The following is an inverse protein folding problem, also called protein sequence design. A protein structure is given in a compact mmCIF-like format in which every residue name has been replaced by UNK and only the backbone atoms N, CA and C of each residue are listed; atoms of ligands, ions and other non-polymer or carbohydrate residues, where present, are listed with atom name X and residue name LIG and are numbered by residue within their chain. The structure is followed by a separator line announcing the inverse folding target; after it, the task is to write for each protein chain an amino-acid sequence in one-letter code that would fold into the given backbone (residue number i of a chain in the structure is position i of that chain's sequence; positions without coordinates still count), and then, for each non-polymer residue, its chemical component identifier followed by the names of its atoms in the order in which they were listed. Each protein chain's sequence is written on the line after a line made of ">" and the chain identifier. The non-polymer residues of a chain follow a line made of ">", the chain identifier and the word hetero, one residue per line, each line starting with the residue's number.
data_IF_628333114459
#
_entry.id   IF_628333114459
#
_cell.length_a   1.000
_cell.length_b   1.000
_cell.length_c   1.000
_cell.angle_alpha   90.00
_cell.angle_beta   90.00
_cell.angle_gamma   90.00
#
_symmetry.space_group_name_H-M   'P 1'
#
loop_
_entity.id
_entity.type
_entity.pdbx_description
1 polymer ?
#
# COMPACT_ATOMS: atom_id res chain seq x y z
N UNK A 1 -10.30 5.46 -17.67
CA UNK A 1 -9.70 6.36 -16.66
C UNK A 1 -8.28 6.13 -17.01
N UNK A 2 -7.84 8.04 -16.86
CA UNK A 2 -6.14 8.20 -17.04
C UNK A 2 -5.63 8.20 -15.61
N UNK A 3 -5.10 6.64 -15.79
CA UNK A 3 -3.99 6.21 -15.03
C UNK A 3 -2.14 7.47 -14.65
N UNK A 4 -2.59 8.29 -14.17
CA UNK A 4 -1.76 8.86 -13.57
C UNK A 4 -0.68 8.84 -12.39
N UNK A 5 -0.51 7.43 -12.31
CA UNK A 5 0.30 6.65 -11.34
C UNK A 5 1.64 6.55 -12.45
N UNK A 6 2.90 6.22 -11.61
CA UNK A 6 4.11 5.98 -12.57
C UNK A 6 4.47 4.71 -11.88
N UNK A 7 2.87 4.11 -12.71
CA UNK A 7 3.73 2.48 -12.69
C UNK A 7 4.09 1.65 -13.30
N UNK A 8 4.97 0.54 -12.76
CA UNK A 8 6.28 -0.27 -13.29
C UNK A 8 5.92 -1.75 -13.23
N UNK A 9 6.12 -2.06 -14.52
CA UNK A 9 6.18 -3.38 -14.41
C UNK A 9 6.98 -4.48 -13.45
N UNK A 10 6.34 -4.80 -12.72
CA UNK A 10 7.30 -5.92 -12.01
C UNK A 10 6.50 -7.51 -11.80
N UNK A 11 7.57 -7.88 -11.08
CA UNK A 11 7.73 -9.35 -10.82
C UNK A 11 6.60 -9.86 -9.90
N UNK A 12 5.47 -10.87 -9.90
CA UNK A 12 4.51 -11.37 -8.54
C UNK A 12 5.87 -12.25 -7.74
N UNK A 13 6.16 -12.28 -6.24
CA UNK A 13 6.99 -12.97 -5.53
C UNK A 13 6.62 -13.93 -5.26
N UNK A 14 7.23 -14.90 -4.56
CA UNK A 14 6.73 -15.87 -3.95
C UNK A 14 6.03 -15.63 -2.85
N UNK A 15 4.89 -16.75 -2.40
CA UNK A 15 3.71 -16.13 -1.62
C UNK A 15 2.83 -15.13 -2.14
N UNK A 16 2.80 -14.82 -3.04
CA UNK A 16 1.95 -13.41 -3.61
C UNK A 16 2.50 -12.54 -3.47
N UNK A 17 3.39 -11.55 -3.63
CA UNK A 17 3.81 -10.22 -2.63
C UNK A 17 4.11 -9.73 -3.99
N UNK A 18 3.85 -8.72 -3.98
CA UNK A 18 4.45 -7.90 -4.75
C UNK A 18 5.40 -6.21 -3.96
N UNK A 19 6.48 -5.92 -4.72
CA UNK A 19 7.07 -4.42 -4.13
C UNK A 19 6.57 -3.54 -4.56
N UNK A 20 6.26 -2.68 -3.07
CA UNK A 20 5.66 -1.69 -3.47
C UNK A 20 6.86 -0.20 -3.74
N UNK A 21 7.03 0.54 -4.95
CA UNK A 21 7.93 1.46 -5.03
C UNK A 21 7.88 2.32 -3.62
N UNK A 22 9.57 2.77 -3.05
CA UNK A 22 10.09 3.29 -2.34
C UNK A 22 8.77 4.71 -1.93
N UNK A 23 8.99 5.75 -2.75
CA UNK A 23 8.48 6.68 -3.45
C UNK A 23 6.62 6.29 -2.76
N UNK A 24 6.28 5.52 -3.36
CA UNK A 24 4.72 4.99 -2.66
C UNK A 24 4.84 4.74 -1.00
N UNK A 25 5.62 3.92 -0.81
CA UNK A 25 5.79 3.89 1.13
C UNK A 25 6.14 5.25 1.57
N UNK A 26 6.87 6.15 1.37
CA UNK A 26 7.32 7.04 1.57
C UNK A 26 5.87 8.44 1.46
N UNK A 27 5.35 8.45 0.77
CA UNK A 27 4.27 9.13 0.43
C UNK A 27 3.32 8.90 1.31
N UNK A 28 2.94 7.63 1.21
CA UNK A 28 1.73 6.78 1.94
C UNK A 28 2.08 6.55 3.95
N UNK A 29 3.37 6.97 4.31
CA UNK A 29 4.18 6.27 5.40
C UNK A 29 3.65 5.25 5.89
N UNK A 30 3.89 3.95 4.82
CA UNK A 30 3.54 2.96 5.03
C UNK A 30 5.16 2.19 5.33
N UNK A 31 5.45 1.59 6.79
CA UNK A 31 6.43 1.36 6.92
C UNK A 31 6.26 -0.42 7.01
N UNK A 32 7.33 -1.13 7.40
CA UNK A 32 7.58 -2.38 7.39
C UNK A 32 7.07 -3.11 9.02
N UNK A 33 6.36 -4.21 8.92
CA UNK A 33 5.24 -4.42 9.83
C UNK A 33 4.10 -4.10 9.82
N UNK A 34 3.78 -2.47 8.74
CA UNK A 34 2.51 -1.90 8.91
C UNK A 34 1.15 -2.41 8.24
N UNK A 35 0.34 -2.19 8.54
CA UNK A 35 -1.07 -2.88 8.16
C UNK A 35 -1.79 -1.88 7.05
N UNK A 36 -2.30 -3.01 6.05
CA UNK A 36 -2.85 -1.98 4.78
C UNK A 36 -4.53 -2.69 5.06
N UNK A 37 -5.27 -2.10 3.86
CA UNK A 37 -6.72 -2.37 3.28
C UNK A 37 -6.18 -2.73 1.97
N UNK A 38 -6.94 -4.41 1.98
CA UNK A 38 -6.45 -4.32 0.33
C UNK A 38 -8.01 -4.64 -0.49
N UNK A 39 -7.98 -4.00 -1.27
CA UNK A 39 -9.38 -3.60 -2.23
C UNK A 39 -9.50 -4.52 -3.32
N UNK A 40 -10.13 -5.42 -4.00
CA UNK A 40 -10.34 -5.78 -5.21
C UNK A 40 -11.16 -5.24 -5.74
N UNK A 41 -10.90 -4.48 -7.15
CA UNK A 41 -11.83 -4.41 -8.22
C UNK A 41 -11.82 -4.85 -9.39
N UNK A 42 -12.50 -5.17 -10.66
CA UNK A 42 -12.34 -5.58 -11.46
C UNK A 42 -11.29 -4.64 -12.50
N UNK A 43 -10.21 -5.43 -12.93
CA UNK A 43 -9.00 -5.07 -13.70
C UNK A 43 -7.54 -5.07 -12.34
N UNK A 44 -8.34 -4.49 -11.49
CA UNK A 44 -7.02 -4.32 -10.64
C UNK A 44 -6.88 -4.56 -9.31
N UNK A 45 -6.27 -3.89 -8.05
CA UNK A 45 -6.09 -3.99 -6.49
C UNK A 45 -6.33 -2.23 -6.30
N UNK A 46 -6.57 -1.86 -5.14
CA UNK A 46 -6.15 -0.87 -4.08
C UNK A 46 -6.02 -1.23 -2.94
N UNK A 47 -4.50 -0.56 -2.95
CA UNK A 47 -4.09 -1.02 -1.28
C UNK A 47 -4.23 0.64 -0.81
N UNK A 48 -4.72 0.46 0.69
CA UNK A 48 -4.70 1.84 1.25
C UNK A 48 -4.15 1.69 2.93
N UNK A 49 -3.00 2.53 2.86
CA UNK A 49 -2.70 2.12 4.29
C UNK A 49 -3.42 2.58 5.96
N UNK A 50 -3.73 1.89 6.57
CA UNK A 50 -4.45 1.54 7.98
C UNK A 50 -3.78 3.16 8.55
N UNK A 51 -4.38 3.87 8.78
CA UNK A 51 -4.12 5.13 10.30
C UNK A 51 -3.62 4.51 11.30
N UNK A 52 -3.04 3.98 11.63
CA UNK A 52 -2.58 4.10 13.00
C UNK A 52 -3.20 5.28 13.83
N UNK A 53 -3.94 5.48 14.48
CA UNK A 53 -4.58 6.34 15.23
C UNK A 53 -3.76 5.61 16.30
N UNK A 54 -3.00 6.68 16.98
CA UNK A 54 -1.90 6.83 18.03
C UNK A 54 -2.87 6.61 19.05
N UNK A 55 -3.52 5.76 19.36
CA UNK A 55 -4.07 5.99 20.84
C UNK A 55 -3.01 5.73 21.98
N UNK A 56 -3.20 7.03 22.51
CA UNK A 56 -1.34 7.43 23.11
C UNK A 56 -2.22 8.49 23.58
N UNK A 57 -3.70 9.02 24.59
CA UNK A 57 -3.91 10.10 25.15
C UNK A 57 -5.17 9.05 26.24
N UNK A 58 -4.49 8.20 26.97
CA UNK A 58 -5.53 7.93 28.44
C UNK A 58 -4.02 7.99 29.34
N UNK A 59 -4.28 8.86 29.89
CA UNK A 59 -4.24 8.95 31.40
C UNK A 59 -4.03 10.51 31.66
#
# INVERSE_FOLDING_TARGET
>A
AKNSGNGRIQKILSGRRITLPRDALEKLNIKEGGKVIVEVYDGYVKVIPVKEEIEGKTQ
#
